data_IF_177303008298
#
_entry.id   IF_177303008298
#
_cell.length_a   1.000
_cell.length_b   1.000
_cell.length_c   1.000
_cell.angle_alpha   90.00
_cell.angle_beta   90.00
_cell.angle_gamma   90.00
#
_symmetry.space_group_name_H-M   'P 1'
#
loop_
_entity.id
_entity.type
_entity.pdbx_description
1 polymer ?
#
# COMPACT_ATOMS: atom_id res chain seq x y z
N UNK A 1 0.87 -43.71 -8.43
CA UNK A 1 0.39 -43.74 -9.95
C UNK A 1 0.13 -41.77 -9.93
N UNK A 2 1.05 -41.42 -10.84
CA UNK A 2 1.46 -40.17 -10.57
C UNK A 2 -0.20 -39.61 -11.50
N UNK A 3 -1.05 -38.30 -10.38
CA UNK A 3 -2.54 -38.05 -11.40
C UNK A 3 -1.70 -37.48 -12.69
N UNK A 4 -2.09 -37.35 -13.71
CA UNK A 4 -1.84 -36.50 -15.15
C UNK A 4 -2.37 -35.13 -14.39
N UNK A 5 -1.58 -34.22 -14.85
CA UNK A 5 -1.73 -32.83 -14.86
C UNK A 5 -2.09 -32.48 -16.00
N UNK A 6 -3.69 -31.93 -16.00
CA UNK A 6 -4.59 -31.89 -17.59
C UNK A 6 -4.22 -30.52 -17.22
N UNK A 7 -3.89 -29.76 -18.25
CA UNK A 7 -3.36 -28.16 -18.18
C UNK A 7 -4.65 -27.79 -18.31
N UNK A 8 -5.06 -26.30 -18.35
CA UNK A 8 -6.28 -25.83 -18.58
C UNK A 8 -6.30 -25.52 -20.04
N UNK A 9 -7.85 -25.18 -20.39
CA UNK A 9 -8.19 -25.16 -21.69
C UNK A 9 -8.01 -23.59 -22.90
N UNK A 10 -7.38 -22.92 -21.89
CA UNK A 10 -6.30 -21.87 -22.43
C UNK A 10 -5.13 -21.79 -22.12
N UNK A 11 -4.09 -21.13 -23.07
CA UNK A 11 -2.88 -21.16 -22.94
C UNK A 11 -3.53 -19.83 -21.92
N UNK A 12 -2.77 -20.25 -20.78
CA UNK A 12 -2.05 -18.99 -19.85
C UNK A 12 -1.44 -17.72 -20.05
N UNK A 13 -1.52 -16.70 -20.04
CA UNK A 13 -0.25 -15.87 -19.93
C UNK A 13 1.07 -16.34 -19.13
N UNK A 14 1.90 -16.14 -19.73
CA UNK A 14 3.16 -16.62 -18.98
C UNK A 14 3.86 -15.78 -17.56
N UNK A 15 3.35 -14.67 -17.96
CA UNK A 15 3.26 -13.10 -16.87
C UNK A 15 2.06 -13.97 -15.83
N UNK A 16 0.71 -14.66 -16.30
CA UNK A 16 0.10 -14.89 -14.51
C UNK A 16 0.69 -16.32 -14.30
N UNK A 17 1.27 -17.06 -14.57
CA UNK A 17 1.77 -18.38 -13.99
C UNK A 17 3.32 -18.03 -13.41
N UNK A 18 3.99 -16.46 -13.67
CA UNK A 18 5.22 -16.29 -12.92
C UNK A 18 4.30 -15.53 -11.79
N UNK A 19 3.60 -14.72 -11.95
CA UNK A 19 3.08 -14.10 -11.09
C UNK A 19 2.21 -15.52 -9.29
N UNK A 20 1.60 -16.32 -10.29
CA UNK A 20 1.08 -17.33 -9.20
C UNK A 20 2.49 -18.22 -8.79
N UNK A 21 3.57 -18.29 -9.33
CA UNK A 21 4.40 -19.23 -8.98
C UNK A 21 4.91 -18.08 -7.77
N UNK A 22 5.17 -16.88 -8.22
CA UNK A 22 5.90 -16.06 -6.94
C UNK A 22 5.08 -15.92 -6.19
N UNK A 23 4.03 -15.63 -5.87
CA UNK A 23 2.94 -16.22 -4.45
C UNK A 23 3.47 -17.44 -4.15
N UNK A 24 2.81 -18.67 -4.70
CA UNK A 24 3.05 -19.71 -4.17
C UNK A 24 4.66 -20.39 -3.25
N UNK A 25 6.02 -19.71 -3.92
CA UNK A 25 7.04 -19.81 -3.56
C UNK A 25 7.03 -18.62 -2.21
N UNK A 26 6.83 -17.67 -2.33
CA UNK A 26 7.30 -16.40 -1.26
C UNK A 26 5.92 -16.70 0.01
N UNK A 27 5.00 -17.57 -0.11
CA UNK A 27 3.86 -17.38 0.96
C UNK A 27 4.28 -18.14 1.94
N UNK A 28 5.29 -19.47 2.26
CA UNK A 28 5.79 -19.72 3.29
C UNK A 28 6.52 -18.84 4.33
N UNK A 29 7.96 -18.33 3.46
CA UNK A 29 8.81 -17.44 4.22
C UNK A 29 7.98 -16.15 4.77
N UNK A 30 6.91 -16.18 4.43
CA UNK A 30 5.95 -14.77 4.92
C UNK A 30 5.55 -15.36 6.32
N UNK A 31 4.55 -16.73 5.95
CA UNK A 31 3.67 -16.98 7.24
C UNK A 31 4.85 -17.50 8.69
N UNK A 32 6.40 -17.91 7.99
CA UNK A 32 6.87 -17.76 9.20
C UNK A 32 7.44 -16.59 10.01
N UNK A 33 7.63 -15.88 9.28
CA UNK A 33 8.37 -14.10 9.82
C UNK A 33 7.58 -13.39 10.15
N UNK A 34 6.61 -12.92 9.75
CA UNK A 34 5.71 -11.90 10.21
C UNK A 34 4.72 -12.15 11.11
N UNK A 35 4.56 -11.55 12.15
CA UNK A 35 3.75 -11.21 13.04
C UNK A 35 2.38 -12.46 13.01
N UNK A 36 1.65 -13.10 13.97
CA UNK A 36 0.68 -13.62 14.12
C UNK A 36 -0.57 -12.41 14.34
N UNK A 37 -1.67 -12.61 12.81
CA UNK A 37 -3.06 -11.59 13.01
C UNK A 37 -3.41 -11.44 14.56
N UNK A 38 -3.88 -10.09 15.22
CA UNK A 38 -4.84 -10.32 15.85
C UNK A 38 -5.65 -10.23 16.17
N UNK A 39 -6.32 -10.41 14.95
CA UNK A 39 -7.97 -10.62 14.55
C UNK A 39 -8.64 -9.15 14.38
N UNK A 40 -9.76 -9.19 13.71
CA UNK A 40 -10.51 -7.87 12.90
C UNK A 40 -10.26 -7.64 14.69
N UNK A 41 -10.76 -6.29 14.72
CA UNK A 41 -10.38 -4.53 15.82
C UNK A 41 -12.26 -5.10 16.40
N UNK A 42 -12.29 -5.18 17.38
CA UNK A 42 -13.85 -4.93 18.42
C UNK A 42 -14.27 -4.01 18.10
N UNK A 43 -13.58 -2.57 18.17
CA UNK A 43 -13.87 -1.53 17.51
C UNK A 43 -13.39 -0.84 16.65
N UNK A 44 -14.27 -1.05 15.79
CA UNK A 44 -14.37 -0.16 14.01
C UNK A 44 -13.79 1.54 14.31
N UNK A 45 -14.61 1.82 14.86
CA UNK A 45 -14.62 3.26 15.08
C UNK A 45 -13.48 3.98 15.79
N UNK A 46 -13.07 3.32 16.68
CA UNK A 46 -11.73 3.31 17.24
C UNK A 46 -10.54 3.45 16.23
N UNK A 47 -10.61 2.21 16.04
CA UNK A 47 -10.00 1.88 14.94
C UNK A 47 -9.82 2.69 13.80
N UNK A 48 -10.71 2.87 12.87
CA UNK A 48 -10.59 4.55 11.78
C UNK A 48 -10.16 5.69 12.33
N UNK A 49 -10.56 5.83 14.03
CA UNK A 49 -9.69 7.23 14.40
C UNK A 49 -8.75 6.94 14.47
N UNK A 50 -7.42 6.11 14.87
CA UNK A 50 -6.11 6.00 15.11
C UNK A 50 -5.31 5.89 13.86
N UNK A 51 -6.48 5.46 12.31
CA UNK A 51 -5.80 5.98 11.45
C UNK A 51 -5.84 6.94 10.65
N UNK A 52 -6.80 7.36 11.13
CA UNK A 52 -6.81 9.22 11.13
C UNK A 52 -5.97 10.13 11.86
N UNK A 53 -6.02 9.37 12.82
CA UNK A 53 -4.39 10.22 13.90
C UNK A 53 -3.22 10.26 13.81
N UNK A 54 -2.97 9.17 12.57
CA UNK A 54 -1.48 9.04 11.98
C UNK A 54 -1.52 9.52 10.62
N UNK A 55 -2.63 10.26 10.37
CA UNK A 55 -2.48 10.30 8.70
C UNK A 55 -1.09 11.48 8.40
N UNK A 56 -1.06 12.70 9.15
CA UNK A 56 0.02 13.35 8.83
C UNK A 56 1.43 13.13 8.85
N UNK A 57 1.72 12.19 9.70
CA UNK A 57 2.74 10.86 9.71
C UNK A 57 3.08 10.07 8.66
N UNK A 58 1.96 9.59 8.21
CA UNK A 58 1.76 9.02 6.89
C UNK A 58 2.35 9.53 5.97
N UNK A 59 1.76 10.62 5.64
CA UNK A 59 1.66 11.46 4.26
C UNK A 59 3.24 12.10 4.56
N UNK A 60 3.81 12.79 5.53
CA UNK A 60 4.80 12.85 5.22
C UNK A 60 5.90 12.07 4.68
N UNK A 61 5.50 11.24 5.42
CA UNK A 61 7.26 9.64 5.09
C UNK A 61 6.77 9.23 3.55
N UNK A 62 5.72 8.99 3.15
CA UNK A 62 5.00 8.61 2.41
C UNK A 62 5.30 9.41 0.86
N UNK A 63 5.53 10.54 0.97
CA UNK A 63 5.50 11.52 0.24
C UNK A 63 6.75 11.98 -0.30
N UNK A 64 7.52 12.27 0.98
CA UNK A 64 8.94 11.96 1.57
C UNK A 64 10.10 11.30 0.54
N UNK A 65 9.48 9.75 0.87
CA UNK A 65 9.92 8.31 0.01
C UNK A 65 9.83 8.96 -1.25
N UNK A 66 8.99 9.38 -1.66
CA UNK A 66 8.81 9.45 -3.38
C UNK A 66 9.74 11.07 -3.87
N UNK A 67 10.81 11.62 -3.21
CA UNK A 67 11.15 12.74 -3.15
C UNK A 67 10.16 14.28 -2.97
N UNK A 68 9.15 13.85 -3.18
CA UNK A 68 8.45 15.52 -2.78
C UNK A 68 9.29 16.39 -1.21
N UNK A 69 9.22 17.35 -1.16
CA UNK A 69 9.54 18.19 0.00
C UNK A 69 8.18 18.55 0.59
N UNK A 70 7.68 17.63 1.14
CA UNK A 70 6.65 18.37 2.08
C UNK A 70 6.88 18.43 3.68
N UNK A 71 6.15 19.55 4.51
CA UNK A 71 6.31 19.27 6.06
C UNK A 71 4.99 18.95 6.37
N UNK A 72 5.30 18.41 8.32
CA UNK A 72 3.88 18.19 8.64
C UNK A 72 2.82 19.95 8.23
N UNK A 73 3.17 20.99 8.67
CA UNK A 73 2.48 21.88 8.25
C UNK A 73 1.90 22.38 6.87
N UNK A 74 2.49 21.52 5.97
CA UNK A 74 1.84 21.76 4.61
C UNK A 74 1.05 20.94 4.51
N UNK A 75 1.19 19.63 4.86
CA UNK A 75 0.08 18.07 4.99
C UNK A 75 -1.36 18.92 5.90
N UNK A 76 -1.46 19.37 6.82
CA UNK A 76 -2.55 20.02 7.78
C UNK A 76 -3.23 20.88 7.05
N UNK A 77 -2.48 22.56 5.96
CA UNK A 77 -2.97 23.16 5.49
C UNK A 77 -3.51 22.97 4.47
N UNK A 78 -3.33 21.49 3.76
CA UNK A 78 -3.85 20.91 2.67
C UNK A 78 -4.93 20.47 2.87
N UNK A 79 -4.82 19.46 3.67
CA UNK A 79 -6.09 18.55 4.67
C UNK A 79 -7.49 19.40 4.83
N UNK A 80 -7.17 21.16 5.70
CA UNK A 80 -7.91 21.81 5.73
C UNK A 80 -8.53 22.32 4.56
N UNK A 81 -8.01 22.21 3.71
CA UNK A 81 -8.87 23.14 2.62
C UNK A 81 -8.32 24.22 2.40
N UNK A 82 -7.54 25.09 3.21
CA UNK A 82 -6.80 26.37 3.25
C UNK A 82 -5.57 26.25 2.95
N UNK A 83 -5.44 25.94 1.54
CA UNK A 83 -4.68 26.32 0.45
C UNK A 83 -5.10 27.08 -0.26
N UNK A 84 -3.99 27.81 -1.06
CA UNK A 84 -3.95 28.27 -2.51
C UNK A 84 -2.78 27.76 -3.84
N UNK A 85 -3.39 27.15 -4.30
CA UNK A 85 -2.29 26.82 -5.34
C UNK A 85 -1.41 27.34 -5.85
N UNK A 86 -1.91 28.92 -6.02
CA UNK A 86 -0.79 29.99 -6.72
C UNK A 86 0.71 30.34 -5.67
N UNK A 87 1.54 29.57 -6.54
CA UNK A 87 2.97 29.76 -5.64
C UNK A 87 3.88 29.47 -6.49
N UNK A 88 5.70 29.15 -6.45
CA UNK A 88 6.33 28.75 -7.43
C UNK A 88 6.47 27.43 -7.39
N UNK A 89 6.54 26.96 -8.60
CA UNK A 89 6.40 25.81 -9.07
C UNK A 89 6.45 24.23 -8.53
N UNK A 90 8.00 24.18 -7.28
CA UNK A 90 7.80 23.72 -7.06
C UNK A 90 7.38 23.36 -5.86
N UNK A 91 6.91 24.21 -5.07
CA UNK A 91 5.88 24.43 -4.18
C UNK A 91 4.70 24.40 -4.40
N UNK A 92 4.18 24.64 -5.43
CA UNK A 92 2.82 24.06 -5.83
C UNK A 92 2.86 22.85 -6.23
N UNK A 93 3.89 22.20 -7.05
CA UNK A 93 3.61 20.86 -7.33
C UNK A 93 3.55 19.56 -5.92
N UNK A 94 4.38 20.15 -4.85
CA UNK A 94 5.06 19.09 -3.82
C UNK A 94 3.72 19.34 -2.59
N UNK A 95 1.99 20.79 -3.05
CA UNK A 95 1.25 20.94 -2.16
C UNK A 95 -0.15 19.94 -3.28
N UNK A 96 0.13 20.10 -4.77
CA UNK A 96 -0.49 18.99 -5.65
C UNK A 96 -0.67 17.81 -4.95
N UNK A 97 0.58 16.94 -4.95
CA UNK A 97 0.89 16.18 -4.39
C UNK A 97 0.28 15.56 -2.44
N UNK A 98 -0.08 16.54 -1.80
CA UNK A 98 0.12 16.72 -0.19
C UNK A 98 -1.76 16.19 -0.88
N UNK A 99 -2.00 17.19 -1.31
CA UNK A 99 -3.81 17.20 -1.93
C UNK A 99 -3.95 15.90 -2.34
N UNK A 100 -3.62 15.36 -3.49
CA UNK A 100 -3.87 14.18 -4.21
C UNK A 100 -3.69 12.82 -2.98
N UNK A 101 -2.73 12.73 -2.49
CA UNK A 101 -2.84 11.96 -1.06
C UNK A 101 -3.78 12.45 0.08
N UNK A 102 -4.29 13.31 0.47
CA UNK A 102 -5.14 13.33 1.49
C UNK A 102 -6.57 12.74 0.92
N UNK A 103 -6.98 13.03 -0.50
CA UNK A 103 -8.05 12.31 -1.06
C UNK A 103 -7.89 11.30 -1.24
N UNK A 104 -6.79 10.52 -1.69
CA UNK A 104 -6.68 9.37 -1.55
C UNK A 104 -6.61 9.02 -0.46
N UNK A 105 -6.21 9.31 0.62
CA UNK A 105 -6.24 8.69 2.15
C UNK A 105 -7.67 8.82 2.35
N UNK A 106 -8.55 9.65 2.28
CA UNK A 106 -10.07 9.10 2.34
C UNK A 106 -10.69 8.03 1.71
N UNK A 107 -10.32 8.14 0.24
CA UNK A 107 -10.69 6.39 -0.47
C UNK A 107 -10.40 5.37 0.26
N UNK A 108 -8.99 5.01 0.84
CA UNK A 108 -8.75 4.12 1.58
C UNK A 108 -9.06 3.97 2.39
N UNK A 109 -9.08 5.03 3.42
CA UNK A 109 -10.30 4.94 5.01
C UNK A 109 -11.65 3.57 4.26
N UNK A 110 -12.66 4.60 3.50
CA UNK A 110 -13.66 3.64 2.99
C UNK A 110 -13.69 2.22 2.50
N UNK A 111 -12.27 1.96 2.00
CA UNK A 111 -12.25 0.96 1.56
C UNK A 111 -11.40 0.01 3.04
N UNK A 112 -11.10 0.95 3.91
CA UNK A 112 -10.76 -0.18 5.06
C UNK A 112 -11.89 -0.06 6.07
N UNK A 113 -13.01 0.47 6.00
CA UNK A 113 -14.28 0.00 6.67
C UNK A 113 -15.05 -0.63 6.21
N UNK A 114 -15.33 -1.41 4.99
CA UNK A 114 -15.56 -2.18 4.10
C UNK A 114 -15.16 -3.58 4.60
N UNK A 115 -13.94 -3.55 4.65
CA UNK A 115 -13.16 -4.28 5.28
C UNK A 115 -13.53 -4.86 6.31
N UNK A 116 -13.35 -3.75 7.60
CA UNK A 116 -13.48 -4.04 8.49
C UNK A 116 -15.23 -4.97 8.92
N UNK A 117 -16.05 -4.12 7.94
CA UNK A 117 -17.21 -5.10 7.67
C UNK A 117 -17.16 -6.29 7.12
N UNK A 118 -15.96 -7.45 7.15
CA UNK A 118 -15.78 -8.57 6.46
C UNK A 118 -15.95 -8.77 5.00
N UNK A 119 -16.18 -7.20 3.75
CA UNK A 119 -16.02 -7.70 2.94
C UNK A 119 -14.40 -8.11 2.22
N UNK A 120 -14.39 -9.17 1.76
CA UNK A 120 -13.39 -9.65 1.11
C UNK A 120 -12.26 -9.00 0.51
N UNK A 121 -10.99 -8.90 1.18
CA UNK A 121 -10.17 -7.84 1.44
C UNK A 121 -9.51 -7.63 -0.55
N UNK A 122 -9.36 -8.80 -0.72
CA UNK A 122 -8.63 -8.29 -2.05
C UNK A 122 -9.65 -8.10 -3.43
N UNK A 123 -11.45 -8.31 -3.55
CA UNK A 123 -12.09 -7.61 -3.68
C UNK A 123 -12.50 -6.27 -3.82
N UNK A 124 -12.55 -5.81 -2.62
CA UNK A 124 -12.31 -4.43 -1.95
C UNK A 124 -11.45 -3.59 -2.68
N UNK A 125 -10.27 -4.33 -3.01
CA UNK A 125 -8.72 -3.41 -3.40
C UNK A 125 -9.28 -3.63 -4.84
N UNK A 126 -9.64 -4.80 -5.66
CA UNK A 126 -9.68 -4.41 -6.90
C UNK A 126 -10.44 -3.80 -7.59
N UNK A 127 -11.46 -3.32 -6.84
CA UNK A 127 -12.56 -2.53 -7.19
C UNK A 127 -12.12 -1.06 -6.55
N UNK A 128 -11.51 -0.75 -5.70
CA UNK A 128 -11.38 0.98 -4.69
C UNK A 128 -9.91 1.22 -5.63
N UNK A 129 -8.64 0.59 -5.84
CA UNK A 129 -7.85 0.72 -6.42
C UNK A 129 -7.50 2.29 -7.62
N UNK A 130 -8.63 2.02 -8.39
CA UNK A 130 -8.58 2.84 -9.49
C UNK A 130 -8.55 4.32 -8.90
N UNK A 131 -10.17 4.61 -7.80
CA UNK A 131 -10.43 5.41 -7.52
C UNK A 131 -9.35 6.24 -6.52
N UNK A 132 -8.89 5.11 -5.81
CA UNK A 132 -7.39 5.91 -4.92
C UNK A 132 -6.43 6.70 -5.96
N UNK A 133 -6.28 5.79 -7.15
CA UNK A 133 -5.16 6.27 -8.12
C UNK A 133 -5.86 7.82 -8.58
N UNK A 134 -6.90 7.98 -9.19
CA UNK A 134 -7.48 9.20 -9.57
C UNK A 134 -7.67 10.02 -8.26
N UNK A 135 -8.06 9.82 -6.80
CA UNK A 135 -8.04 11.10 -5.83
C UNK A 135 -6.52 11.34 -5.77
N UNK A 136 -5.73 10.60 -6.00
CA UNK A 136 -4.18 10.83 -5.74
C UNK A 136 -3.14 11.93 -6.85
N UNK A 137 -4.10 11.70 -8.19
CA UNK A 137 -3.98 12.80 -9.15
C UNK A 137 -4.89 13.65 -9.79
N UNK A 138 -5.88 13.82 -9.31
CA UNK A 138 -7.33 14.42 -9.32
C UNK A 138 -6.68 15.99 -9.49
N UNK A 139 -5.71 16.48 -8.15
CA UNK A 139 -5.53 17.57 -8.39
C UNK A 139 -4.67 18.39 -9.58
N UNK A 140 -3.86 17.45 -9.79
CA UNK A 140 -2.58 17.57 -10.77
C UNK A 140 -3.81 17.77 -12.33
N UNK A 141 -4.80 16.67 -12.19
CA UNK A 141 -5.57 17.27 -13.93
C UNK A 141 -6.25 18.73 -13.30
N UNK A 142 -7.29 18.95 -12.50
CA UNK A 142 -7.67 20.29 -12.41
C UNK A 142 -6.31 21.42 -12.19
N UNK A 143 -5.22 21.17 -11.81
CA UNK A 143 -4.07 22.30 -12.59
C UNK A 143 -4.05 21.92 -13.79
N UNK A 144 -4.51 21.46 -14.64
CA UNK A 144 -3.97 21.38 -15.87
C UNK A 144 -2.54 20.52 -16.36
N UNK A 145 -1.66 19.72 -14.73
CA UNK A 145 -0.44 19.36 -15.31
C UNK A 145 -0.65 17.92 -15.74
N UNK A 146 -1.52 17.40 -15.71
CA UNK A 146 -2.13 15.89 -16.41
C UNK A 146 -3.44 16.03 -17.06
N UNK A 147 -3.96 14.68 -17.82
CA UNK A 147 -4.70 14.86 -18.77
C UNK A 147 -5.38 13.76 -18.01
N UNK A 148 -7.10 14.44 -17.91
CA UNK A 148 -7.77 12.97 -17.69
C UNK A 148 -7.53 11.49 -17.97
N UNK A 149 -7.31 11.33 -19.15
CA UNK A 149 -7.06 10.41 -20.05
C UNK A 149 -6.01 9.65 -18.96
N UNK A 150 -4.45 10.21 -18.77
CA UNK A 150 -3.65 9.74 -18.29
C UNK A 150 -3.50 8.84 -16.88
N UNK A 151 -4.66 9.23 -16.73
CA UNK A 151 -5.33 8.55 -15.05
C UNK A 151 -6.23 7.02 -15.73
N UNK A 152 -6.20 6.89 -16.86
CA UNK A 152 -7.70 5.91 -17.84
C UNK A 152 -6.74 4.40 -17.59
N UNK A 153 -7.33 3.65 -16.45
CA UNK A 153 -6.63 2.55 -16.33
C UNK A 153 -5.15 2.08 -15.94
N UNK A 154 -4.78 1.02 -16.51
CA UNK A 154 -2.99 1.11 -16.81
C UNK A 154 -2.32 1.72 -17.41
N UNK A 155 -0.66 1.77 -17.49
CA UNK A 155 -0.09 2.38 -18.40
C UNK A 155 0.18 2.02 -19.70
N UNK A 156 0.49 2.63 -20.29
CA UNK A 156 0.36 2.08 -21.80
C UNK A 156 1.82 2.41 -22.62
N UNK A 157 2.48 2.67 -21.48
CA UNK A 157 4.22 3.43 -22.10
C UNK A 157 5.28 2.53 -20.84
N UNK A 158 6.42 2.24 -20.96
CA UNK A 158 7.54 1.59 -20.21
C UNK A 158 7.41 2.55 -19.47
N UNK A 159 8.04 2.05 -18.00
CA UNK A 159 8.70 2.72 -17.08
C UNK A 159 10.32 2.33 -16.63
N UNK A 160 10.91 2.88 -16.14
CA UNK A 160 11.77 2.30 -15.47
C UNK A 160 11.93 3.04 -13.95
N UNK A 161 12.22 2.10 -12.73
CA UNK A 161 12.14 2.10 -11.40
C UNK A 161 13.55 2.77 -11.13
N UNK A 162 13.57 4.19 -10.55
CA UNK A 162 15.09 4.45 -10.37
C UNK A 162 15.91 4.34 -9.16
N UNK A 163 16.65 3.36 -9.88
CA UNK A 163 18.31 2.53 -8.85
C UNK A 163 17.45 1.76 -8.47
N UNK A 164 16.71 0.89 -9.24
CA UNK A 164 16.31 -0.70 -9.03
C UNK A 164 16.68 -1.29 -10.62
N UNK A 165 17.50 -2.42 -10.69
CA UNK A 165 17.67 -3.54 -11.48
C UNK A 165 16.52 -4.10 -11.94
N UNK A 166 15.17 -4.04 -11.43
CA UNK A 166 13.92 -4.59 -11.34
C UNK A 166 13.23 -4.13 -12.65
N UNK A 167 13.17 -4.73 -13.63
CA UNK A 167 12.18 -3.74 -15.24
C UNK A 167 10.91 -4.66 -15.09
N UNK A 168 10.21 -3.97 -14.73
CA UNK A 168 8.76 -4.14 -14.48
C UNK A 168 8.18 -4.59 -15.88
N UNK A 169 7.04 -5.97 -15.35
CA UNK A 169 6.55 -6.57 -16.99
C UNK A 169 6.16 -5.37 -17.97
N UNK A 170 6.00 -5.92 -19.33
CA UNK A 170 5.48 -5.05 -20.48
C UNK A 170 4.13 -4.27 -20.08
N UNK A 171 3.92 -3.34 -20.97
CA UNK A 171 2.34 -2.84 -20.62
C UNK A 171 1.12 -4.13 -20.80
N UNK A 172 1.40 -4.59 -21.82
CA UNK A 172 0.72 -5.76 -22.78
C UNK A 172 1.04 -6.78 -21.20
N UNK A 173 1.66 -7.13 -20.78
CA UNK A 173 1.61 -7.68 -19.55
C UNK A 173 1.29 -7.63 -18.75
N UNK A 174 0.92 -6.01 -18.00
CA UNK A 174 0.02 -5.80 -16.74
C UNK A 174 -1.19 -5.89 -17.06
N UNK A 175 -1.73 -5.70 -17.74
CA UNK A 175 -3.30 -6.12 -18.51
C UNK A 175 -3.37 -8.02 -17.82
N UNK A 176 -3.04 -8.81 -18.08
CA UNK A 176 -2.87 -10.16 -17.38
C UNK A 176 -2.56 -10.15 -16.20
N UNK A 177 -1.21 -9.50 -15.70
CA UNK A 177 -0.73 -9.53 -14.28
C UNK A 177 -1.96 -9.03 -12.87
N UNK A 178 -2.66 -7.83 -13.66
CA UNK A 178 -3.21 -7.39 -12.62
C UNK A 178 -4.10 -8.25 -12.08
N UNK A 179 -5.30 -8.93 -12.80
CA UNK A 179 -6.10 -9.55 -12.66
C UNK A 179 -6.02 -10.85 -11.60
N UNK A 180 -4.69 -11.39 -12.35
CA UNK A 180 -4.57 -12.64 -11.52
C UNK A 180 -3.85 -11.98 -10.25
N UNK A 181 -3.37 -11.37 -9.82
CA UNK A 181 -2.34 -10.56 -8.71
C UNK A 181 -3.93 -10.42 -7.76
N UNK A 182 -5.29 -9.75 -8.24
CA UNK A 182 -6.17 -9.79 -6.97
C UNK A 182 -7.30 -10.98 -7.21
N UNK A 183 -6.98 -12.04 -7.82
CA UNK A 183 -7.62 -13.63 -7.68
C UNK A 183 -6.63 -13.59 -6.41
N UNK A 184 -5.49 -13.79 -6.51
CA UNK A 184 -4.43 -14.22 -5.69
C UNK A 184 -5.06 -13.74 -4.20
N UNK A 185 -5.01 -12.24 -4.00
CA UNK A 185 -5.47 -11.69 -3.07
C UNK A 185 -6.44 -11.83 -2.10
N UNK A 186 -7.54 -12.17 -3.24
CA UNK A 186 -9.20 -13.07 -2.62
C UNK A 186 -9.16 -13.80 -2.32
N UNK A 187 -7.93 -14.59 -3.28
CA UNK A 187 -8.00 -16.36 -2.57
C UNK A 187 -7.13 -16.42 -1.28
N UNK A 188 -6.15 -15.74 -0.90
CA UNK A 188 -5.32 -16.28 0.46
C UNK A 188 -6.05 -15.56 1.26
N UNK A 189 -6.08 -16.78 2.39
CA UNK A 189 -6.60 -16.52 3.71
C UNK A 189 -5.67 -16.57 5.04
N UNK A 190 -4.70 -16.42 4.29
CA UNK A 190 -3.84 -15.91 5.50
C UNK A 190 -3.15 -14.16 5.52
N UNK A 191 -3.83 -13.52 6.36
CA UNK A 191 -3.52 -11.62 6.16
C UNK A 191 -1.93 -11.35 6.26
N UNK A 192 -1.44 -12.09 6.99
CA UNK A 192 0.39 -11.63 6.60
C UNK A 192 0.74 -11.93 5.40
N UNK A 193 0.43 -13.05 4.63
CA UNK A 193 0.62 -13.23 2.93
C UNK A 193 0.27 -12.19 2.26
N UNK A 194 -1.36 -11.55 2.24
CA UNK A 194 -2.09 -10.56 2.05
C UNK A 194 -1.38 -9.19 1.87
N UNK A 195 -0.38 -8.97 3.68
CA UNK A 195 0.15 -7.31 3.12
C UNK A 195 1.19 -7.41 3.01
N UNK A 196 2.51 -8.49 3.00
CA UNK A 196 3.63 -8.75 2.38
C UNK A 196 3.67 -8.70 0.36
N UNK A 197 2.88 -9.76 0.47
CA UNK A 197 2.89 -10.42 -0.91
C UNK A 197 1.83 -9.37 -1.74
N UNK A 198 0.94 -8.52 -1.64
CA UNK A 198 -0.27 -7.63 -1.52
C UNK A 198 0.67 -6.24 -2.20
N UNK A 199 1.57 -6.02 -1.14
CA UNK A 199 2.53 -4.89 -1.41
C UNK A 199 3.55 -5.14 -2.06
N UNK A 200 4.64 -6.36 -2.51
CA UNK A 200 5.20 -6.52 -2.91
C UNK A 200 5.17 -6.50 -4.61
N UNK A 201 4.10 -7.78 -4.48
CA UNK A 201 3.59 -8.00 -6.03
C UNK A 201 2.97 -6.87 -6.50
N UNK A 202 2.16 -5.62 -6.18
CA UNK A 202 1.82 -4.69 -6.72
C UNK A 202 2.93 -3.87 -7.27
N UNK A 203 3.69 -3.69 -6.49
CA UNK A 203 5.06 -2.16 -6.87
C UNK A 203 6.01 -3.20 -8.17
N UNK A 204 5.70 -4.34 -7.95
CA UNK A 204 6.43 -5.64 -8.84
C UNK A 204 5.97 -5.20 -10.26
N UNK A 205 4.76 -5.33 -10.06
CA UNK A 205 3.80 -5.06 -11.18
C UNK A 205 3.97 -4.03 -11.71
N UNK A 206 4.05 -2.69 -11.00
CA UNK A 206 4.17 -1.41 -11.23
C UNK A 206 2.95 -1.21 -12.45
N UNK A 207 1.90 -0.93 -11.74
CA UNK A 207 0.84 -0.90 -12.92
C UNK A 207 0.50 0.77 -13.40
N UNK A 208 0.76 1.66 -12.83
CA UNK A 208 0.58 2.61 -13.13
C UNK A 208 1.93 3.35 -13.71
N UNK A 209 1.77 4.69 -14.01
CA UNK A 209 2.67 5.88 -14.84
C UNK A 209 3.75 6.25 -13.78
N UNK A 210 3.19 6.77 -12.18
CA UNK A 210 3.55 7.13 -11.04
C UNK A 210 2.74 6.86 -10.39
N UNK A 211 3.25 7.13 -8.91
CA UNK A 211 2.29 6.49 -7.97
C UNK A 211 2.63 5.18 -7.22
N UNK A 212 2.73 3.65 -8.10
CA UNK A 212 3.33 2.58 -7.57
C UNK A 212 3.54 2.61 -6.02
N UNK A 213 4.27 3.14 -5.66
CA UNK A 213 4.75 3.63 -4.31
C UNK A 213 3.77 3.44 -3.18
N UNK A 214 3.00 4.95 -3.44
CA UNK A 214 1.86 5.47 -2.01
C UNK A 214 0.98 4.56 -2.57
N UNK A 215 0.69 3.99 -3.81
CA UNK A 215 -0.43 3.04 -4.14
C UNK A 215 -0.19 1.62 -3.25
N UNK A 216 0.79 0.94 -3.22
CA UNK A 216 1.51 -0.03 -2.76
C UNK A 216 1.07 0.41 -0.90
N UNK A 217 1.70 1.23 -0.35
CA UNK A 217 1.45 1.42 0.80
C UNK A 217 0.17 1.47 1.26
N UNK A 218 -0.36 2.28 0.37
CA UNK A 218 -2.08 1.83 0.90
C UNK A 218 -2.78 0.81 1.12
N UNK A 219 -2.09 0.18 0.02
CA UNK A 219 -2.40 -1.74 -0.38
C UNK A 219 -2.39 -2.01 0.83
N UNK A 220 -0.69 -2.13 1.40
CA UNK A 220 -0.30 -2.87 2.05
C UNK A 220 -1.45 -2.36 3.81
N UNK A 221 -2.03 -1.20 3.50
CA UNK A 221 -2.58 -0.93 5.01
C UNK A 221 -3.90 -1.10 4.89
N UNK A 222 -4.73 -1.41 4.11
CA UNK A 222 -6.00 -2.10 3.55
C UNK A 222 -5.86 -3.78 4.41
N UNK A 223 -4.33 -4.25 3.57
CA UNK A 223 -4.28 -5.79 3.95
C UNK A 223 -4.17 -5.81 5.29
N UNK A 224 -3.44 -4.87 6.35
CA UNK A 224 -2.92 -4.72 7.53
C UNK A 224 -4.84 -4.99 8.46
N UNK A 225 -5.64 -4.08 7.72
CA UNK A 225 -6.61 -3.84 8.60
C UNK A 225 -7.62 -5.14 8.39
N UNK A 226 -7.10 -6.07 7.52
CA UNK A 226 -7.35 -7.51 7.58
C UNK A 226 -7.49 -8.37 8.67
N UNK A 227 -6.36 -8.18 8.96
CA UNK A 227 -5.94 -9.20 10.06
C UNK A 227 -5.75 -8.14 11.28
N UNK A 228 -6.15 -7.27 11.34
CA UNK A 228 -6.41 -6.13 12.23
C UNK A 228 -5.35 -5.80 13.51
N UNK A 229 -3.88 -5.74 11.89
CA UNK A 229 -2.64 -5.07 12.65
C UNK A 229 -3.22 -3.70 12.50
N UNK A 230 -2.46 -2.66 13.40
CA UNK A 230 -2.24 -1.52 13.19
C UNK A 230 -1.93 -1.13 11.94
N UNK A 231 -2.38 0.35 11.53
CA UNK A 231 -1.61 1.36 10.30
C UNK A 231 -0.38 1.32 10.67
N UNK A 232 0.73 0.97 9.48
CA UNK A 232 2.05 1.33 9.61
C UNK A 232 2.52 1.96 8.79
N UNK A 233 3.36 2.92 9.04
CA UNK A 233 4.09 4.03 8.37
C UNK A 233 5.55 3.45 7.90
N UNK A 234 6.02 3.54 7.23
CA UNK A 234 7.50 3.16 6.34
C UNK A 234 7.93 4.26 6.68
N UNK A 235 8.89 4.64 7.30
CA UNK A 235 9.61 5.62 7.74
C UNK A 235 10.65 5.97 6.66
N UNK A 236 11.19 7.83 6.48
CA UNK A 236 11.84 7.88 5.30
C UNK A 236 13.41 7.52 5.94
N UNK A 237 13.36 7.98 6.84
CA UNK A 237 14.58 7.07 7.35
C UNK A 237 15.46 5.72 7.34
N UNK A 238 14.62 4.73 6.99
CA UNK A 238 13.83 3.57 6.66
C UNK A 238 14.35 3.48 5.20
N UNK A 239 14.55 4.52 4.38
CA UNK A 239 14.02 4.13 2.71
C UNK A 239 15.16 3.71 2.15
N UNK A 240 15.88 3.42 2.38
CA UNK A 240 17.02 2.80 1.73
C UNK A 240 17.05 1.33 2.02
N UNK A 241 16.87 1.02 3.29
CA UNK A 241 16.34 -0.01 3.79
C UNK A 241 15.74 -1.03 3.39
N UNK A 242 14.12 -0.38 3.02
CA UNK A 242 13.32 -0.57 2.43
C UNK A 242 13.10 -0.78 1.00
N UNK A 243 13.88 0.05 0.05
CA UNK A 243 14.39 -0.10 -1.22
C UNK A 243 15.47 -1.65 -1.47
N UNK A 244 16.64 -1.59 -0.49
CA UNK A 244 17.07 -2.78 -0.51
C UNK A 244 16.60 -4.04 -0.64
N UNK A 245 15.44 -4.20 0.82
CA UNK A 245 14.57 -5.23 0.55
C UNK A 245 13.56 -5.41 -0.78
N UNK A 246 13.26 -4.84 -0.88
CA UNK A 246 12.37 -5.20 -2.28
C UNK A 246 13.13 -5.31 -3.58
N UNK A 247 14.57 -4.75 -3.73
CA UNK A 247 15.38 -5.27 -4.56
C UNK A 247 15.86 -6.50 -4.48
N UNK A 248 15.62 -7.42 -3.25
CA UNK A 248 16.68 -8.56 -2.61
C UNK A 248 14.82 -9.35 -3.25
N UNK A 249 13.98 -9.16 -2.89
CA UNK A 249 12.59 -9.68 -3.39
C UNK A 249 12.48 -9.38 -5.13
N UNK A 250 12.88 -8.63 -5.59
CA UNK A 250 12.58 -8.35 -7.17
C UNK A 250 13.29 -9.02 -8.06
N UNK A 251 15.08 -8.86 -7.46
CA UNK A 251 15.76 -9.76 -8.21
C UNK A 251 16.27 -10.74 -7.59
N UNK A 252 16.96 -10.97 -6.60
CA UNK A 252 16.81 -11.83 -5.76
C UNK A 252 16.00 -13.13 -5.68
N UNK A 253 14.76 -12.94 -5.63
CA UNK A 253 13.45 -14.00 -4.89
C UNK A 253 13.17 -14.01 -3.59
N UNK A 254 13.74 -13.21 -2.79
CA UNK A 254 14.57 -13.63 -1.67
C UNK A 254 13.58 -12.10 -0.88
N UNK A 255 12.04 -12.53 -0.75
CA UNK A 255 11.24 -11.89 0.14
C UNK A 255 11.71 -12.20 2.08
N UNK A 256 12.48 -12.81 2.21
CA UNK A 256 12.19 -12.58 3.76
C UNK A 256 12.82 -11.37 4.30
N UNK A 257 13.76 -10.31 3.62
CA UNK A 257 14.14 -9.04 4.05
C UNK A 257 13.02 -8.13 4.39
N UNK A 258 12.22 -8.25 3.03
CA UNK A 258 11.26 -7.32 2.82
C UNK A 258 9.88 -7.78 4.11
N UNK A 259 9.67 -9.00 4.30
CA UNK A 259 8.73 -9.54 5.23
C UNK A 259 9.21 -9.33 6.82
N UNK A 260 10.77 -9.33 7.10
CA UNK A 260 11.37 -9.16 8.49
C UNK A 260 11.08 -7.29 8.62
N UNK A 261 11.17 -6.84 7.88
CA UNK A 261 11.30 -5.29 7.43
C UNK A 261 9.77 -4.91 8.13
N UNK A 262 8.84 -5.50 7.04
CA UNK A 262 7.64 -4.82 7.84
C UNK A 262 6.64 -5.49 9.20
N UNK A 263 7.73 -6.77 9.22
CA UNK A 263 7.20 -7.10 10.51
C UNK A 263 7.49 -6.43 11.56
N UNK A 264 9.04 -6.06 11.50
CA UNK A 264 9.64 -5.14 12.42
C UNK A 264 8.68 -3.24 13.08
N UNK A 265 8.25 -3.25 11.69
CA UNK A 265 7.19 -1.86 11.74
C UNK A 265 6.07 -2.64 12.35
N UNK A 266 5.12 -3.41 12.17
CA UNK A 266 4.27 -3.62 13.14
C UNK A 266 4.24 -4.11 14.34
N UNK A 267 5.43 -4.68 14.74
CA UNK A 267 5.66 -4.87 16.06
C UNK A 267 6.22 -3.90 16.83
N UNK A 268 7.03 -2.27 16.22
CA UNK A 268 7.12 -1.31 16.57
C UNK A 268 5.48 -0.67 17.26
N UNK A 269 4.81 -0.99 15.95
CA UNK A 269 3.47 0.54 16.33
C UNK A 269 3.06 -0.61 17.29
N UNK A 270 2.44 -2.08 17.20
CA UNK A 270 1.95 -2.50 18.34
C UNK A 270 2.19 -1.69 19.67
N UNK A 271 3.57 -1.84 19.87
CA UNK A 271 4.43 -1.41 21.02
C UNK A 271 4.05 -0.28 21.59
N UNK A 272 3.98 0.97 20.48
CA UNK A 272 3.41 1.98 20.74
C UNK A 272 1.85 2.61 21.39
N UNK A 273 1.05 1.29 20.50
CA UNK A 273 -0.16 1.72 21.46
C UNK A 273 -0.59 0.93 22.37
N UNK A 274 0.23 -0.16 22.59
CA UNK A 274 0.15 -0.49 24.28
C UNK A 274 0.37 0.18 24.90
N UNK A 275 1.49 0.70 24.93
CA UNK A 275 2.20 2.00 25.46
C UNK A 275 1.13 3.22 26.18
N UNK A 276 0.71 3.83 24.80
CA UNK A 276 -0.17 4.89 24.89
C UNK A 276 -1.35 4.01 25.82
N UNK A 277 -1.71 3.12 25.29
CA UNK A 277 -3.17 2.67 26.76
C UNK A 277 -2.87 2.66 27.93
N UNK A 278 -1.63 2.17 27.98
CA UNK A 278 -1.38 2.04 29.65
C UNK A 278 -1.20 3.15 30.51
N UNK A 279 -1.09 4.35 29.54
CA UNK A 279 -0.98 5.70 30.52
C UNK A 279 -1.97 6.10 30.49
N UNK A 280 -3.15 6.18 29.23
CA UNK A 280 -4.56 6.68 29.32
C UNK A 280 -5.22 5.74 30.60
N UNK A 281 -4.43 4.40 31.28
CA UNK A 281 -5.29 4.25 32.20
C UNK A 281 -4.91 4.18 33.43
N UNK A 282 -3.70 5.15 33.60
CA UNK A 282 -3.23 5.08 35.07
C UNK A 282 -4.22 6.84 35.50
N UNK A 283 -4.55 7.68 34.45
CA UNK A 283 -5.18 8.97 34.98
C UNK A 283 -6.75 8.96 35.32
N UNK A 284 -7.39 7.44 35.48
CA UNK A 284 -8.52 7.54 35.50
C UNK A 284 -8.35 6.62 36.96
N UNK A 285 -7.53 6.06 37.66
CA UNK A 285 -7.08 5.65 39.18
C UNK A 285 -6.69 6.42 39.86
N UNK A 286 -6.30 7.99 39.57
CA UNK A 286 -5.75 9.02 40.43
C UNK A 286 -7.10 10.10 40.68
N UNK A 287 -7.87 9.83 39.72
CA UNK A 287 -9.43 10.48 40.24
C UNK A 287 -10.33 10.10 41.27
N UNK A 288 -10.48 8.85 41.82
CA UNK A 288 -11.21 8.46 43.13
C UNK A 288 -10.62 8.44 44.71
#
# INVERSE_FOLDING_TARGET
TQTPVIPPAREQSPYVNRIRLMWQEMRWPVMERFPKAPGLPKDTKAYLKRVEDVYVTDAYHSLSIEGYRVSPKLIERVRSGNWNPDGDDQEHRNALAARGYWLSYQAVRESIRKVLCRENPGSVVDDDHRIWYREMFGPSVTAGILKPADLAGYRNDRVHIRRSMHVPPSCKAVRDAMPAFFDLLREETEPSVRVVLGHFIFVYIHPYMDGNGRMGRFLMNVMLASGGYPWTVVPLEQRDTYMTALENASVGRNIEPFTDFLAGLVNAQRGRIYFLASLGSNDVESAR
#
